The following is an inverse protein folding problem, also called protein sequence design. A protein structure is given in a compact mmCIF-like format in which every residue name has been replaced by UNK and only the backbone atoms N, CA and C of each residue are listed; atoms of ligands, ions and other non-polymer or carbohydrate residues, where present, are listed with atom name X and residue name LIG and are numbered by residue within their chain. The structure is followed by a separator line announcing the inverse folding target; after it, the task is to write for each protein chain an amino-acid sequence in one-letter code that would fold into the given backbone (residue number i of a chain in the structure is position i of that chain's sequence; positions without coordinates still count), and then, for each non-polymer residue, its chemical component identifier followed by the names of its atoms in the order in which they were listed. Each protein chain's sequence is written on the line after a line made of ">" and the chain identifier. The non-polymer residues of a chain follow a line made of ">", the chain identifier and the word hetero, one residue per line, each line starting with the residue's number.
data_IF_047309295751
#
_entry.id   IF_047309295751
#
_cell.length_a   1.000
_cell.length_b   1.000
_cell.length_c   1.000
_cell.angle_alpha   90.00
_cell.angle_beta   90.00
_cell.angle_gamma   90.00
#
_symmetry.space_group_name_H-M   'P 1'
#
loop_
_entity.id
_entity.type
_entity.pdbx_description
1 polymer ?
#
# COMPACT_ATOMS: atom_id res chain seq x y z
N UNK A 1 -16.89 18.58 -12.75
CA UNK A 1 -16.63 17.50 -12.80
C UNK A 1 -15.86 16.93 -12.38
N UNK A 2 -15.14 16.65 -13.14
CA UNK A 2 -14.95 16.18 -12.80
C UNK A 2 -14.59 15.32 -11.94
N UNK A 3 -14.77 14.87 -11.60
CA UNK A 3 -14.36 14.14 -11.31
C UNK A 3 -14.24 12.75 -11.64
N UNK A 4 -13.85 12.66 -12.62
CA UNK A 4 -13.39 11.88 -13.01
C UNK A 4 -12.41 11.08 -12.94
N UNK A 5 -11.21 12.20 -13.09
CA UNK A 5 -10.16 11.18 -12.73
C UNK A 5 -9.62 10.83 -11.64
N UNK A 6 -10.62 10.90 -10.58
CA UNK A 6 -10.73 10.31 -9.24
C UNK A 6 -11.04 8.74 -9.70
N UNK A 7 -10.20 8.19 -9.20
CA UNK A 7 -10.27 6.53 -9.47
C UNK A 7 -11.62 6.51 -8.74
N UNK A 8 -12.25 5.49 -9.07
CA UNK A 8 -13.30 5.25 -8.20
C UNK A 8 -13.83 5.62 -6.95
N UNK A 9 -14.16 6.41 -6.09
CA UNK A 9 -14.20 6.68 -4.63
C UNK A 9 -15.26 6.15 -4.50
N UNK A 10 -15.95 5.33 -4.61
CA UNK A 10 -17.06 4.43 -4.37
C UNK A 10 -16.84 3.10 -4.22
N UNK A 11 -15.38 2.76 -4.18
CA UNK A 11 -15.09 0.98 -3.80
C UNK A 11 -13.92 1.31 -3.14
N UNK A 12 -13.23 0.28 -2.32
CA UNK A 12 -12.01 0.30 -1.12
C UNK A 12 -10.87 0.13 -2.51
N UNK A 13 -9.60 0.61 -1.66
CA UNK A 13 -8.77 0.41 -2.55
C UNK A 13 -7.68 -0.63 -1.83
N UNK A 14 -6.86 -0.93 -2.57
CA UNK A 14 -5.92 -2.31 -2.02
C UNK A 14 -4.42 -1.43 -1.92
N UNK A 15 -3.56 -2.31 -0.88
CA UNK A 15 -2.51 -1.23 -1.05
C UNK A 15 -1.62 -2.65 -0.84
N UNK A 16 -0.13 -2.27 -1.28
CA UNK A 16 1.04 -3.07 -0.93
C UNK A 16 2.06 -2.43 -0.44
N UNK A 17 2.41 -2.62 0.28
CA UNK A 17 3.62 -2.07 1.22
C UNK A 17 5.15 -2.59 0.71
N UNK A 18 6.28 -2.48 -0.02
CA UNK A 18 7.22 -3.28 0.02
C UNK A 18 8.46 -1.72 0.47
N UNK A 19 8.74 -2.81 1.59
CA UNK A 19 9.22 -2.19 2.80
C UNK A 19 10.97 -2.36 2.48
N UNK A 20 11.65 -1.30 3.05
CA UNK A 20 13.36 -1.32 3.18
C UNK A 20 13.50 -0.59 4.10
N UNK A 21 15.01 -0.26 4.37
CA UNK A 21 15.40 0.26 5.24
C UNK A 21 15.14 1.59 5.30
N UNK A 22 15.69 2.34 4.16
CA UNK A 22 15.49 3.88 4.03
C UNK A 22 14.16 4.25 3.55
N UNK A 23 13.64 3.63 2.90
CA UNK A 23 12.48 4.01 2.55
C UNK A 23 11.54 2.99 1.75
N UNK A 24 10.06 3.58 1.53
CA UNK A 24 9.55 2.44 1.50
C UNK A 24 8.51 2.28 -0.01
N UNK A 25 7.92 1.36 -0.84
CA UNK A 25 7.11 1.64 -2.04
C UNK A 25 5.97 1.53 -1.46
N UNK A 26 5.03 1.86 -1.86
CA UNK A 26 3.65 1.73 -2.09
C UNK A 26 2.93 1.70 -3.30
N UNK A 27 2.09 0.46 -3.55
CA UNK A 27 0.89 0.47 -4.81
C UNK A 27 -0.09 0.44 -4.31
N UNK A 28 -0.92 0.94 -4.65
CA UNK A 28 -2.09 1.28 -4.83
C UNK A 28 -3.27 0.26 -5.99
N UNK A 29 -4.05 -0.22 -5.91
CA UNK A 29 -5.24 -0.27 -7.05
C UNK A 29 -6.49 0.15 -6.32
N UNK A 30 -7.67 -0.16 -7.42
CA UNK A 30 -8.89 0.77 -6.87
C UNK A 30 -9.30 -0.66 -6.72
N UNK A 31 -11.02 -0.76 -6.56
CA UNK A 31 -11.55 -1.63 -6.30
C UNK A 31 -12.00 -2.83 -7.31
N UNK A 32 -11.40 -2.05 -8.44
CA UNK A 32 -11.18 -2.73 -10.29
C UNK A 32 -10.08 -3.67 -10.23
N UNK A 33 -8.85 -3.01 -9.85
CA UNK A 33 -7.89 -4.02 -9.83
C UNK A 33 -7.06 -2.72 -10.81
N UNK A 34 -7.12 -1.77 -10.64
CA UNK A 34 -6.64 -1.00 -11.30
C UNK A 34 -5.71 0.01 -10.68
N UNK A 35 -4.22 0.22 -11.22
CA UNK A 35 -3.67 0.73 -10.43
C UNK A 35 -3.46 2.40 -10.13
N UNK A 36 -3.63 2.78 -9.20
CA UNK A 36 -4.19 4.16 -8.99
C UNK A 36 -2.94 4.87 -8.47
N UNK A 37 -2.14 4.49 -8.08
CA UNK A 37 -0.59 5.07 -7.85
C UNK A 37 0.35 3.87 -7.31
N UNK A 38 1.39 3.85 -7.70
CA UNK A 38 2.86 3.81 -7.30
C UNK A 38 3.93 4.51 -7.12
N UNK A 39 4.84 4.62 -6.11
CA UNK A 39 5.32 5.27 -5.70
C UNK A 39 6.38 5.24 -4.25
N UNK A 40 7.19 6.04 -4.30
CA UNK A 40 8.32 5.74 -3.30
C UNK A 40 8.25 6.66 -1.88
N UNK A 41 8.24 6.21 -0.56
CA UNK A 41 8.24 7.30 0.27
C UNK A 41 9.58 7.23 0.92
N UNK A 42 10.09 8.41 2.01
CA UNK A 42 10.97 7.92 2.62
C UNK A 42 10.98 7.39 3.60
N UNK A 43 11.87 6.62 4.56
CA UNK A 43 11.00 5.68 5.59
C UNK A 43 11.01 6.72 7.17
N UNK A 44 10.44 7.05 7.19
CA UNK A 44 10.81 8.41 8.54
C UNK A 44 9.19 8.59 8.65
N UNK A 45 8.83 9.81 9.68
CA UNK A 45 7.69 10.23 10.04
C UNK A 45 6.94 11.25 8.74
N UNK A 46 7.96 11.67 8.15
CA UNK A 46 7.05 12.71 7.29
C UNK A 46 6.99 11.93 5.90
N UNK A 47 7.71 10.99 5.70
CA UNK A 47 7.30 9.98 4.54
C UNK A 47 6.15 8.88 4.99
N UNK A 48 5.85 8.76 6.50
CA UNK A 48 4.55 7.70 6.80
C UNK A 48 3.34 8.77 6.59
N UNK A 49 3.73 9.98 6.89
CA UNK A 49 2.40 10.82 6.98
C UNK A 49 2.17 11.16 5.29
N UNK A 50 3.24 11.12 4.23
CA UNK A 50 2.96 11.35 3.04
C UNK A 50 2.14 10.08 2.74
N UNK A 51 2.39 9.29 2.72
CA UNK A 51 2.53 7.57 2.32
C UNK A 51 0.37 7.51 2.80
N UNK A 52 0.61 7.59 4.18
CA UNK A 52 -1.09 7.56 4.43
C UNK A 52 -1.70 8.70 4.08
N UNK A 53 -1.32 9.61 3.70
CA UNK A 53 -2.37 10.84 3.15
C UNK A 53 -2.34 10.06 1.54
N UNK A 54 -1.30 9.59 0.93
CA UNK A 54 -1.70 9.18 -0.64
C UNK A 54 -2.72 8.07 -0.40
N UNK A 55 -2.90 7.18 0.12
CA UNK A 55 -3.29 6.17 0.74
C UNK A 55 -5.17 6.53 0.86
N UNK A 56 -5.17 7.42 1.56
CA UNK A 56 -6.30 8.31 1.85
C UNK A 56 -7.13 9.21 0.96
N UNK A 57 -5.75 9.83 0.06
CA UNK A 57 -6.57 10.33 -1.18
C UNK A 57 -7.09 9.51 -2.26
N UNK A 58 -6.29 8.07 -2.28
CA UNK A 58 -7.14 6.98 -3.44
C UNK A 58 -8.58 6.72 -2.90
N UNK A 59 -8.73 6.72 -1.45
CA UNK A 59 -9.79 5.77 -1.25
C UNK A 59 -9.77 5.29 0.32
N UNK A 60 -10.49 4.36 0.25
CA UNK A 60 -10.49 3.68 1.63
C UNK A 60 -10.03 2.08 1.61
N UNK A 61 -8.38 2.31 2.26
CA UNK A 61 -8.05 0.90 2.56
C UNK A 61 -8.81 -0.22 2.60
N UNK A 62 -9.07 -1.35 2.05
CA UNK A 62 -9.42 -2.48 2.43
C UNK A 62 -8.29 -3.58 2.85
N UNK A 63 -6.86 -2.99 2.96
CA UNK A 63 -5.73 -3.94 3.15
C UNK A 63 -4.82 -3.32 2.70
N UNK A 64 -3.94 -3.15 3.57
CA UNK A 64 -2.54 -2.78 3.34
C UNK A 64 -1.41 -3.40 3.70
N UNK A 65 -1.26 -4.44 2.53
CA UNK A 65 -0.65 -5.61 2.63
C UNK A 65 1.47 -5.01 2.82
N UNK A 66 1.94 -5.74 3.76
CA UNK A 66 3.20 -4.71 4.12
C UNK A 66 4.35 -6.15 4.54
N UNK A 67 5.44 -6.58 4.03
CA UNK A 67 6.30 -7.42 4.48
C UNK A 67 6.76 -6.69 6.00
N UNK A 68 7.23 -7.45 7.02
CA UNK A 68 8.38 -6.73 7.62
C UNK A 68 7.27 -6.00 8.97
N UNK A 69 6.42 -6.29 8.79
CA UNK A 69 5.79 -5.11 9.59
C UNK A 69 6.10 -4.92 11.27
N UNK A 70 7.11 -6.07 11.66
CA UNK A 70 7.83 -6.30 12.93
C UNK A 70 9.60 -5.77 12.56
N UNK A 71 9.71 -5.31 11.49
CA UNK A 71 11.00 -5.06 11.33
C UNK A 71 11.02 -3.71 10.29
N UNK A 72 11.70 -3.53 9.21
CA UNK A 72 11.72 -2.78 8.76
C UNK A 72 10.05 -1.28 8.13
N UNK A 73 9.48 -2.33 8.34
CA UNK A 73 8.06 -1.84 8.04
C UNK A 73 7.51 -1.23 9.97
N UNK A 74 8.13 -1.37 10.55
CA UNK A 74 7.33 -1.50 11.72
C UNK A 74 6.83 0.22 12.30
N UNK A 75 7.58 1.23 11.97
CA UNK A 75 6.87 2.46 11.84
C UNK A 75 6.27 3.11 11.04
N UNK A 76 6.42 2.25 10.31
CA UNK A 76 5.00 2.64 9.06
C UNK A 76 3.89 1.21 9.55
N UNK A 77 3.82 0.53 10.34
CA UNK A 77 3.00 -0.02 10.64
C UNK A 77 1.94 0.43 11.71
N UNK A 78 3.07 1.06 12.57
CA UNK A 78 2.48 1.88 13.64
C UNK A 78 1.39 2.93 13.81
N UNK A 79 2.08 3.87 12.35
CA UNK A 79 1.50 5.46 11.87
C UNK A 79 0.15 4.68 11.54
N UNK A 80 0.28 3.88 10.07
CA UNK A 80 -1.03 3.79 9.74
C UNK A 80 -2.30 2.88 10.61
N UNK A 81 -1.70 2.09 11.59
CA UNK A 81 -2.48 1.50 12.41
C UNK A 81 -3.20 2.57 13.14
N UNK A 82 -2.72 3.20 13.77
CA UNK A 82 -3.05 4.30 14.80
C UNK A 82 -3.91 5.71 14.25
N UNK A 83 -4.28 5.65 12.53
CA UNK A 83 -4.85 6.07 11.76
C UNK A 83 -6.07 5.35 11.29
N UNK A 84 -6.00 3.69 12.14
CA UNK A 84 -7.31 3.21 11.85
C UNK A 84 -7.12 2.07 10.10
N UNK A 85 -6.19 1.97 9.74
CA UNK A 85 -6.02 1.26 8.45
C UNK A 85 -5.88 0.11 8.81
N UNK A 86 -6.00 -1.01 8.20
CA UNK A 86 -6.08 -2.32 7.99
C UNK A 86 -4.94 -2.61 7.64
N UNK A 87 -3.33 -2.70 8.43
CA UNK A 87 -2.44 -3.47 7.89
C UNK A 87 -2.30 -4.93 7.85
N UNK A 88 -2.13 -5.67 7.26
CA UNK A 88 -1.43 -6.90 7.15
C UNK A 88 -0.53 -7.15 7.06
N UNK A 89 0.63 -8.68 8.01
CA UNK A 89 1.40 -8.58 7.44
C UNK A 89 1.76 -9.71 6.55
N UNK A 90 2.59 -9.53 4.92
CA UNK A 90 2.67 -10.18 4.23
C UNK A 90 3.55 -11.21 4.30
N UNK A 91 3.48 -12.37 3.51
CA UNK A 91 5.02 -13.61 4.05
C UNK A 91 5.60 -12.68 3.11
N UNK A 92 6.96 -13.06 2.94
CA UNK A 92 8.59 -13.00 2.15
C UNK A 92 8.19 -13.15 1.20
N UNK A 93 8.13 -12.48 -0.49
CA UNK A 93 8.24 -13.09 -1.84
C UNK A 93 8.42 -13.95 -2.04
N UNK A 94 9.68 -14.61 -1.55
CA UNK A 94 10.28 -16.05 -1.78
C UNK A 94 9.26 -17.29 -1.46
N UNK A 95 8.40 -16.76 -0.47
CA UNK A 95 7.71 -18.23 -0.16
C UNK A 95 6.26 -17.74 -0.73
N UNK A 96 5.96 -16.59 -0.98
CA UNK A 96 4.43 -15.84 -1.35
C UNK A 96 4.34 -16.08 -2.49
N UNK A 97 5.02 -16.43 -3.34
CA UNK A 97 4.54 -16.96 -4.86
C UNK A 97 3.45 -16.71 -5.28
N UNK A 98 2.35 -17.49 -4.63
CA UNK A 98 1.08 -16.84 -4.54
C UNK A 98 0.43 -16.27 -3.90
N UNK A 99 0.22 -15.79 -2.94
CA UNK A 99 -0.43 -15.19 -1.97
C UNK A 99 0.19 -13.57 -2.00
N UNK A 100 1.22 -13.76 -1.83
CA UNK A 100 2.28 -12.27 -1.09
C UNK A 100 2.56 -11.87 -2.77
N UNK A 101 3.32 -12.27 -3.63
CA UNK A 101 3.40 -12.06 -4.79
C UNK A 101 2.65 -11.93 -5.53
N UNK A 102 0.89 -12.60 -5.61
CA UNK A 102 0.20 -12.41 -6.75
C UNK A 102 -0.49 -11.03 -6.29
N UNK A 103 -0.50 -10.59 -5.20
CA UNK A 103 -1.25 -9.82 -4.29
C UNK A 103 -0.48 -8.35 -4.77
N UNK A 104 0.96 -8.32 -4.32
CA UNK A 104 2.10 -7.43 -5.20
C UNK A 104 1.79 -7.11 -6.66
N UNK A 105 2.28 -8.19 -7.28
CA UNK A 105 2.19 -8.49 -8.38
C UNK A 105 0.51 -7.60 -8.66
N UNK A 106 -0.62 -7.66 -8.23
CA UNK A 106 -1.46 -6.80 -9.04
C UNK A 106 -1.78 -5.58 -8.22
N UNK A 107 -0.69 -5.36 -7.26
CA UNK A 107 -0.95 -4.05 -6.52
C UNK A 107 0.07 -3.28 -7.69
N UNK A 108 0.87 -3.84 -8.17
CA UNK A 108 2.15 -2.77 -8.71
C UNK A 108 1.67 -2.92 -10.30
N UNK A 109 0.14 -3.42 -10.90
CA UNK A 109 -0.14 -3.15 -12.15
C UNK A 109 -0.20 -4.24 -12.95
N UNK A 110 0.31 -5.72 -12.14
CA UNK A 110 0.57 -6.69 -12.92
C UNK A 110 1.87 -6.41 -13.79
N UNK A 111 2.63 -5.37 -13.67
CA UNK A 111 3.45 -5.73 -14.36
C UNK A 111 4.41 -6.69 -14.64
N UNK A 112 4.92 -6.91 -15.18
CA UNK A 112 6.01 -8.15 -14.88
C UNK A 112 7.27 -7.37 -14.84
#
# INVERSE_FOLDING_TARGET
>A
MQNESIPDARGPVFCGVDTHADSHWLCVLDWRGRKVLSRRFPADAAGYEALAGAIAAAGEPACVAMEGTSSYGAGLTRHLASLGMPVREALSPARMQSGWATLMWAVRGREP
#
